data_IF_069534634617
#
_entry.id   IF_069534634617
#
_cell.length_a   1.000
_cell.length_b   1.000
_cell.length_c   1.000
_cell.angle_alpha   90.00
_cell.angle_beta   90.00
_cell.angle_gamma   90.00
#
_symmetry.space_group_name_H-M   'P 1'
#
loop_
_entity.id
_entity.type
_entity.pdbx_description
1 polymer ?
#
# COMPACT_ATOMS: atom_id res chain seq x y z
N UNK A 1 0.14 2.59 -11.05
CA UNK A 1 -0.92 3.77 -11.34
C UNK A 1 -0.52 4.39 -9.21
N UNK A 2 -1.47 5.71 -9.16
CA UNK A 2 -1.21 6.47 -8.09
C UNK A 2 -2.08 6.71 -8.13
N UNK A 3 -2.44 7.46 -6.16
CA UNK A 3 -3.73 8.48 -6.49
C UNK A 3 -3.01 9.52 -5.46
N UNK A 4 -3.16 11.10 -5.78
CA UNK A 4 -2.90 11.98 -5.23
C UNK A 4 -4.58 12.76 -5.65
N UNK A 5 -4.00 13.88 -3.74
CA UNK A 5 -5.39 14.15 -3.40
C UNK A 5 -4.93 15.93 -3.34
N UNK A 6 -5.48 16.63 -2.98
CA UNK A 6 -5.74 17.99 -2.14
C UNK A 6 -5.25 17.92 -0.81
N UNK A 7 -4.54 18.41 -0.19
CA UNK A 7 -4.61 19.14 1.13
C UNK A 7 -5.21 19.72 1.71
N UNK A 8 -5.40 19.87 3.07
CA UNK A 8 -6.84 20.51 3.69
C UNK A 8 -6.22 21.85 4.21
N UNK A 9 -4.59 22.21 3.65
CA UNK A 9 -3.95 23.42 4.28
C UNK A 9 -4.65 24.53 3.32
N UNK A 10 -4.79 26.06 4.08
CA UNK A 10 -4.45 27.01 3.50
C UNK A 10 -4.03 27.07 1.95
N UNK A 11 -2.69 26.44 1.73
CA UNK A 11 -2.07 26.19 0.39
C UNK A 11 -1.71 24.68 0.56
N UNK A 12 -2.51 24.37 -0.37
CA UNK A 12 -2.80 22.58 -0.70
C UNK A 12 -1.38 22.28 -1.37
N UNK A 13 -1.71 20.81 -1.20
CA UNK A 13 -0.41 20.45 -1.53
C UNK A 13 -0.85 18.92 -2.05
N UNK A 14 0.04 18.61 -2.93
CA UNK A 14 -0.68 17.61 -4.28
C UNK A 14 0.18 16.15 -2.72
N UNK A 15 -0.62 15.86 -2.35
CA UNK A 15 -0.30 14.20 -1.20
C UNK A 15 -0.15 12.86 -1.96
N UNK A 16 0.54 12.46 -2.51
CA UNK A 16 0.49 11.27 -2.93
C UNK A 16 -0.36 9.67 -2.01
N UNK A 17 -1.63 9.23 -2.14
CA UNK A 17 -1.39 8.40 -1.03
C UNK A 17 -0.68 7.45 -1.19
N UNK A 18 -0.38 6.75 0.12
CA UNK A 18 0.50 5.61 0.47
C UNK A 18 0.36 4.79 1.48
N UNK A 19 0.44 3.48 1.63
CA UNK A 19 0.24 2.71 2.52
C UNK A 19 0.87 2.68 3.82
N UNK A 20 0.80 4.23 4.96
CA UNK A 20 1.23 3.84 6.22
C UNK A 20 1.23 3.46 7.27
N UNK A 21 0.25 2.49 6.90
CA UNK A 21 -0.60 1.63 8.44
C UNK A 21 0.58 0.97 8.87
N UNK A 22 0.77 1.02 10.04
CA UNK A 22 1.43 -0.14 11.34
C UNK A 22 0.40 -1.35 11.40
N UNK A 23 -0.22 -1.43 10.60
CA UNK A 23 -1.45 -2.62 10.96
C UNK A 23 -1.69 -3.25 9.16
N UNK A 24 -1.42 -4.71 9.55
CA UNK A 24 -1.99 -5.40 8.22
C UNK A 24 -2.72 -6.57 8.42
N UNK A 25 -3.57 -7.00 7.66
CA UNK A 25 -4.03 -8.20 7.73
C UNK A 25 -3.15 -9.64 7.00
N UNK A 26 -3.34 -11.01 7.93
CA UNK A 26 -2.62 -11.86 7.39
C UNK A 26 -3.65 -12.41 6.24
N UNK A 27 -3.01 -14.07 6.16
CA UNK A 27 -3.86 -14.79 5.16
C UNK A 27 -5.36 -15.05 5.83
N UNK A 28 -5.05 -15.28 6.86
CA UNK A 28 -6.08 -15.82 7.47
C UNK A 28 -7.11 -14.53 8.20
N UNK A 29 -6.86 -13.86 8.34
CA UNK A 29 -7.95 -12.19 7.95
C UNK A 29 -7.11 -11.54 9.91
N UNK A 30 -6.11 -12.20 10.21
CA UNK A 30 -6.09 -11.58 11.33
C UNK A 30 -5.24 -10.00 11.36
N UNK A 31 -5.20 -9.17 11.73
CA UNK A 31 -4.13 -8.36 11.89
C UNK A 31 -3.47 -8.10 12.92
N UNK A 32 -2.16 -8.02 12.29
CA UNK A 32 -1.06 -8.02 12.68
C UNK A 32 0.17 -6.52 12.32
N UNK A 33 0.59 -6.14 13.71
CA UNK A 33 1.77 -4.83 13.46
C UNK A 33 2.55 -4.87 12.44
N UNK A 34 2.92 -4.15 11.71
CA UNK A 34 4.19 -3.73 10.97
C UNK A 34 5.12 -3.11 11.84
N UNK A 35 6.69 -3.72 11.44
CA UNK A 35 7.82 -3.28 11.96
C UNK A 35 7.49 -1.38 11.10
N UNK A 36 8.28 -0.10 11.71
CA UNK A 36 8.82 1.12 11.12
C UNK A 36 9.12 0.67 9.96
N UNK A 37 10.31 0.26 9.89
CA UNK A 37 11.14 -0.23 8.87
C UNK A 37 10.12 -0.45 7.34
N UNK A 38 9.20 -1.95 8.04
CA UNK A 38 8.49 -2.17 6.63
C UNK A 38 7.42 -1.49 6.32
N UNK A 39 6.90 -0.92 6.96
CA UNK A 39 5.92 0.10 6.71
C UNK A 39 6.77 1.60 5.54
N UNK A 40 7.89 1.97 6.13
CA UNK A 40 8.73 2.51 5.72
C UNK A 40 8.95 2.48 3.63
N UNK A 41 9.49 1.22 3.87
CA UNK A 41 9.87 -0.05 2.86
C UNK A 41 8.75 0.28 1.54
N UNK A 42 7.35 -0.04 2.61
CA UNK A 42 6.05 0.11 1.16
C UNK A 42 5.77 1.78 0.99
N UNK A 43 6.23 2.71 2.09
CA UNK A 43 6.13 4.39 1.57
C UNK A 43 6.69 4.39 0.47
N UNK A 44 7.92 4.05 0.33
CA UNK A 44 9.16 4.26 -0.28
C UNK A 44 9.08 3.52 -1.60
N UNK A 45 8.64 2.33 -1.67
CA UNK A 45 8.38 2.25 -2.87
C UNK A 45 7.13 2.36 -3.70
N UNK A 46 6.32 2.77 -3.12
CA UNK A 46 5.08 3.80 -3.77
C UNK A 46 5.76 5.16 -4.20
N UNK A 47 6.26 5.79 -3.34
CA UNK A 47 6.87 7.02 -4.06
C UNK A 47 7.94 6.98 -5.01
N UNK A 48 8.95 5.93 -5.14
CA UNK A 48 9.62 5.93 -5.98
C UNK A 48 8.93 5.39 -7.12
N UNK A 49 7.94 5.07 -7.39
CA UNK A 49 6.85 4.62 -8.84
C UNK A 49 6.16 6.05 -9.01
N UNK A 50 5.73 6.91 -8.10
CA UNK A 50 5.62 7.55 -8.66
C UNK A 50 6.70 8.97 -9.15
N UNK A 51 7.70 8.98 -8.42
CA UNK A 51 9.18 9.27 -9.06
C UNK A 51 9.31 9.13 -10.65
N UNK A 52 9.32 7.27 -10.96
CA UNK A 52 9.21 7.37 -12.35
C UNK A 52 8.29 7.34 -13.04
N UNK A 53 7.14 7.99 -12.67
CA UNK A 53 5.96 8.60 -13.29
C UNK A 53 6.45 9.99 -14.36
N UNK A 54 7.51 10.30 -14.14
CA UNK A 54 7.96 11.65 -14.89
C UNK A 54 6.79 13.18 -14.67
N UNK A 55 5.85 13.07 -13.61
CA UNK A 55 4.80 13.86 -13.46
C UNK A 55 5.21 15.22 -12.40
N UNK A 56 6.49 15.62 -12.25
CA UNK A 56 7.02 16.30 -11.26
C UNK A 56 8.07 15.86 -9.80
N UNK A 57 9.05 16.45 -9.36
CA UNK A 57 9.63 15.99 -8.19
C UNK A 57 8.60 15.22 -7.12
N UNK A 58 9.16 14.18 -6.65
CA UNK A 58 8.86 13.52 -5.22
C UNK A 58 9.06 13.78 -4.35
N UNK A 59 8.69 14.14 -2.83
CA UNK A 59 9.45 13.99 -1.84
C UNK A 59 8.35 13.75 -0.22
N UNK A 60 9.52 12.97 0.37
CA UNK A 60 8.59 12.80 1.63
C UNK A 60 8.82 12.88 2.80
N UNK A 61 8.26 13.18 3.60
CA UNK A 61 8.50 14.49 4.51
C UNK A 61 8.15 13.03 6.05
N UNK A 62 9.81 12.49 7.06
CA UNK A 62 8.79 12.05 8.04
C UNK A 62 9.51 12.63 9.46
N UNK A 63 7.77 12.92 10.20
CA UNK A 63 7.91 13.59 11.18
C UNK A 63 8.49 12.34 12.23
N UNK A 64 9.83 13.07 12.98
CA UNK A 64 10.86 12.04 13.82
C UNK A 64 10.70 12.75 15.14
N UNK A 65 11.04 12.91 16.39
CA UNK A 65 10.93 12.60 17.46
C UNK A 65 12.28 14.23 17.74
N UNK A 66 13.15 14.75 16.27
CA UNK A 66 13.83 15.51 16.69
C UNK A 66 12.84 16.77 15.27
N UNK A 67 11.58 16.59 14.93
CA UNK A 67 10.89 17.25 14.18
C UNK A 67 10.86 16.71 12.33
N UNK A 68 10.37 17.26 11.69
CA UNK A 68 10.39 17.08 10.19
C UNK A 68 12.00 17.01 9.53
N UNK A 69 11.93 15.60 9.26
CA UNK A 69 13.39 15.49 7.98
C UNK A 69 12.24 15.01 6.81
N UNK A 70 12.80 15.97 5.68
CA UNK A 70 12.68 15.77 4.47
C UNK A 70 13.48 15.56 3.37
N UNK A 71 12.94 14.69 2.25
CA UNK A 71 13.62 13.57 1.64
C UNK A 71 12.81 14.17 0.66
N UNK A 72 14.07 14.30 -0.91
CA UNK A 72 13.72 13.85 -2.65
C UNK A 72 13.61 12.27 -2.57
N UNK A 73 12.98 11.97 -3.37
CA UNK A 73 12.69 10.34 -3.18
C UNK A 73 12.60 10.44 -5.01
N UNK A 74 14.39 9.65 -5.09
CA UNK A 74 14.98 9.62 -6.46
C UNK A 74 14.85 7.78 -6.69
N UNK A 75 14.39 7.48 -7.96
CA UNK A 75 14.90 6.24 -8.04
C UNK A 75 15.59 6.09 -9.40
N UNK A 76 17.21 4.70 -9.04
CA UNK A 76 17.88 5.10 -10.73
C UNK A 76 17.38 3.65 -11.26
N UNK A 77 18.29 3.68 -12.61
CA UNK A 77 18.02 2.80 -13.45
C UNK A 77 18.38 1.28 -12.98
N UNK A 78 18.49 1.42 -12.04
CA UNK A 78 18.66 -0.15 -11.75
C UNK A 78 17.32 -0.82 -10.60
N UNK A 79 16.35 0.73 -10.37
CA UNK A 79 15.39 0.75 -9.72
C UNK A 79 15.79 1.12 -7.86
N UNK A 80 16.85 0.85 -8.01
CA UNK A 80 17.02 1.35 -6.21
C UNK A 80 16.10 2.83 -5.98
N UNK A 81 16.07 3.15 -5.56
CA UNK A 81 15.45 3.98 -4.08
C UNK A 81 16.53 4.99 -3.50
N UNK A 82 16.62 6.49 -3.58
CA UNK A 82 17.09 7.02 -2.43
C UNK A 82 17.12 7.94 -1.87
N UNK A 83 16.46 8.01 -0.78
CA UNK A 83 15.97 9.57 -0.36
C UNK A 83 17.15 10.43 0.20
N UNK A 84 17.13 11.42 -0.85
CA UNK A 84 18.41 12.28 -0.84
C UNK A 84 17.92 13.66 0.40
N UNK A 85 18.61 14.24 1.27
CA UNK A 85 17.59 15.08 1.89
C UNK A 85 17.47 16.38 1.29
N UNK A 86 16.21 17.15 1.38
CA UNK A 86 15.62 18.35 1.00
C UNK A 86 16.72 19.99 1.15
N UNK A 87 17.50 19.69 2.91
CA UNK A 87 18.60 20.73 2.88
C UNK A 87 19.66 20.40 2.36
N UNK A 88 20.13 21.31 1.73
CA UNK A 88 21.57 21.43 1.13
C UNK A 88 22.54 21.61 1.59
N UNK A 89 22.77 21.75 2.70
CA UNK A 89 23.78 21.26 3.87
C UNK A 89 24.08 19.65 4.03
N UNK A 90 23.16 18.92 3.54
CA UNK A 90 23.17 17.55 4.47
C UNK A 90 23.57 16.99 3.02
N UNK A 91 23.28 17.56 1.73
CA UNK A 91 23.63 16.58 0.28
C UNK A 91 24.86 16.25 -0.07
N UNK A 92 26.17 16.91 0.79
CA UNK A 92 27.23 16.71 0.71
C UNK A 92 27.22 15.41 1.35
N UNK A 93 27.23 15.03 2.06
CA UNK A 93 27.21 13.95 2.97
C UNK A 93 26.25 13.08 3.09
N UNK A 94 26.73 11.61 2.53
CA UNK A 94 26.54 10.86 1.93
C UNK A 94 25.74 9.91 3.55
N UNK A 95 26.26 10.17 4.40
CA UNK A 95 25.41 9.50 5.48
C UNK A 95 24.32 9.94 6.07
N UNK A 96 23.68 10.96 5.40
CA UNK A 96 22.50 11.88 5.43
C UNK A 96 21.43 10.84 4.12
N UNK A 97 22.00 10.10 3.62
CA UNK A 97 21.15 9.41 2.51
C UNK A 97 20.27 8.13 3.19
N UNK A 98 19.72 7.94 2.95
CA UNK A 98 18.68 6.70 2.78
C UNK A 98 18.70 6.09 1.66
N UNK A 99 19.15 4.74 1.43
CA UNK A 99 19.01 3.74 0.48
C UNK A 99 18.26 2.58 0.63
N UNK A 100 17.38 2.65 -0.42
CA UNK A 100 16.81 1.06 -0.48
C UNK A 100 17.16 0.61 -1.74
N UNK A 101 17.79 -0.49 -1.47
CA UNK A 101 18.57 -1.70 -2.78
C UNK A 101 17.16 -2.62 -3.62
N UNK A 102 16.80 -2.73 -4.31
CA UNK A 102 15.85 -3.12 -5.24
C UNK A 102 16.64 -4.94 -4.86
N UNK A 103 16.46 -6.11 -4.59
CA UNK A 103 16.73 -7.29 -4.79
C UNK A 103 15.79 -8.37 -4.96
N UNK A 104 16.05 -8.71 -5.95
CA UNK A 104 15.28 -10.14 -6.76
C UNK A 104 15.52 -11.42 -5.64
N UNK A 105 13.95 -11.97 -5.87
CA UNK A 105 14.43 -13.38 -4.80
C UNK A 105 15.21 -13.88 -5.81
N UNK A 106 15.95 -15.08 -5.04
CA UNK A 106 16.44 -15.85 -5.93
C UNK A 106 15.74 -16.83 -6.41
N UNK A 107 14.71 -17.32 -5.43
CA UNK A 107 13.91 -18.62 -5.52
C UNK A 107 12.55 -18.46 -6.81
N UNK A 108 12.90 -17.27 -6.57
CA UNK A 108 11.22 -16.48 -7.67
C UNK A 108 12.05 -15.44 -8.46
N UNK A 109 12.76 -14.69 -9.66
CA UNK A 109 13.05 -14.14 -10.74
C UNK A 109 12.13 -12.75 -10.99
N UNK A 110 10.70 -13.26 -10.77
CA UNK A 110 9.89 -12.20 -11.54
C UNK A 110 9.17 -11.61 -9.75
N UNK A 111 9.84 -12.31 -8.97
CA UNK A 111 9.74 -10.99 -7.56
C UNK A 111 10.44 -10.47 -6.84
N UNK A 112 10.60 -9.62 -6.85
CA UNK A 112 11.22 -8.59 -5.77
C UNK A 112 10.92 -7.49 -4.90
N UNK A 113 11.78 -7.82 -3.82
CA UNK A 113 11.76 -6.41 -2.71
C UNK A 113 12.50 -5.62 -2.53
N UNK A 114 12.54 -4.53 -1.83
CA UNK A 114 13.07 -3.85 -1.50
C UNK A 114 14.06 -3.67 0.19
N UNK A 115 15.21 -3.61 0.24
CA UNK A 115 16.08 -3.27 1.54
C UNK A 115 16.91 -2.43 2.14
N UNK A 116 16.06 -2.10 2.70
CA UNK A 116 17.17 -0.25 3.39
C UNK A 116 18.24 -0.98 3.72
N UNK A 117 19.57 -0.10 3.56
CA UNK A 117 20.75 -0.16 3.59
C UNK A 117 20.69 0.35 5.10
N UNK A 118 21.93 -0.18 6.03
CA UNK A 118 22.24 0.17 6.98
C UNK A 118 22.96 1.51 7.29
N UNK A 119 23.99 1.96 6.18
CA UNK A 119 24.69 2.77 6.07
C UNK A 119 24.20 4.68 6.99
N UNK A 120 25.27 4.94 7.78
CA UNK A 120 25.17 6.16 7.88
C UNK A 120 23.99 6.21 8.68
N UNK A 121 23.23 7.16 9.13
CA UNK A 121 22.15 7.49 9.80
C UNK A 121 20.74 6.89 9.49
N UNK A 122 20.93 6.54 8.74
CA UNK A 122 19.62 5.12 8.02
C UNK A 122 18.33 4.88 9.53
N UNK A 123 19.20 3.82 9.92
CA UNK A 123 18.47 3.05 11.44
C UNK A 123 18.22 4.20 12.59
N UNK A 124 18.81 4.86 12.58
CA UNK A 124 17.99 6.21 14.02
C UNK A 124 17.28 6.87 13.23
N UNK A 125 17.22 7.18 12.21
CA UNK A 125 16.03 7.90 11.17
C UNK A 125 14.72 6.97 11.59
N UNK A 126 14.64 5.80 11.01
CA UNK A 126 13.97 5.33 10.97
C UNK A 126 12.92 5.09 12.23
N UNK A 127 13.96 4.29 13.49
CA UNK A 127 13.80 4.30 15.00
C UNK A 127 12.91 5.85 15.02
N UNK A 128 13.80 6.97 15.04
CA UNK A 128 13.42 7.98 15.53
C UNK A 128 11.62 8.42 14.97
N UNK A 129 11.32 7.87 13.54
CA UNK A 129 10.07 8.29 13.32
C UNK A 129 8.88 8.10 14.36
N UNK A 130 7.87 9.60 14.72
CA UNK A 130 6.56 8.75 15.05
C UNK A 130 5.72 8.12 15.16
N UNK A 131 5.37 7.16 15.75
CA UNK A 131 4.10 6.71 15.45
C UNK A 131 2.51 7.58 16.01
N UNK A 132 2.15 8.14 14.62
CA UNK A 132 0.82 8.09 15.15
C UNK A 132 -0.56 7.52 15.00
N UNK A 133 -0.68 6.96 16.51
CA UNK A 133 -2.34 5.93 16.31
C UNK A 133 -3.45 6.74 16.83
N UNK A 134 -4.36 6.34 16.35
CA UNK A 134 -5.72 5.90 17.04
C UNK A 134 -6.01 5.00 17.96
N UNK A 135 -7.55 5.20 18.45
CA UNK A 135 -7.76 3.66 18.83
C UNK A 135 -7.88 2.55 18.56
N UNK A 136 -8.40 2.64 17.04
CA UNK A 136 -8.22 1.21 16.05
C UNK A 136 -6.85 1.12 15.12
N UNK A 137 -5.94 2.54 14.83
CA UNK A 137 -4.99 1.93 14.49
C UNK A 137 -3.75 2.74 14.35
N UNK A 138 -2.26 2.28 14.04
CA UNK A 138 -1.46 2.91 14.13
C UNK A 138 -0.87 3.12 12.76
N UNK A 139 -0.11 4.68 12.47
CA UNK A 139 0.40 4.90 11.28
C UNK A 139 2.48 5.54 11.52
N UNK A 140 2.75 5.14 10.73
CA UNK A 140 3.87 5.85 10.35
C UNK A 140 4.11 7.25 10.30
N UNK A 141 4.69 8.24 10.55
CA UNK A 141 4.38 9.85 10.84
C UNK A 141 5.29 10.37 9.26
N UNK A 142 4.72 10.04 8.18
CA UNK A 142 5.18 9.97 6.92
C UNK A 142 4.06 10.51 5.98
N UNK A 143 4.31 11.42 5.15
CA UNK A 143 3.73 12.04 4.23
C UNK A 143 4.44 11.73 2.85
N UNK A 144 4.15 11.67 1.18
CA UNK A 144 4.68 11.60 0.33
C UNK A 144 3.92 13.57 -0.31
N UNK A 145 4.39 13.48 -0.68
CA UNK A 145 4.37 15.01 -2.05
C UNK A 145 4.61 14.90 -3.56
N UNK A 146 3.83 15.66 -4.59
CA UNK A 146 4.18 15.87 -5.64
C UNK A 146 4.20 16.83 -5.88
N UNK A 147 5.47 17.66 -6.31
CA UNK A 147 5.95 18.91 -6.88
C UNK A 147 5.34 18.91 -8.53
N UNK A 148 3.90 19.38 -8.71
CA UNK A 148 3.45 19.65 -10.16
C UNK A 148 2.75 20.60 -10.00
N UNK A 149 3.12 21.54 -10.64
CA UNK A 149 2.38 23.14 -10.47
C UNK A 149 0.92 23.34 -11.27
N UNK A 150 1.26 22.55 -12.20
CA UNK A 150 0.05 22.56 -13.19
C UNK A 150 -1.30 21.67 -12.72
N UNK A 151 -0.80 20.01 -12.11
CA UNK A 151 -1.63 19.53 -11.83
C UNK A 151 -2.27 20.08 -10.29
N UNK A 152 -1.42 20.72 -9.38
CA UNK A 152 -1.88 21.41 -7.82
C UNK A 152 -3.40 22.64 -9.10
N UNK A 153 -2.97 23.31 -10.18
CA UNK A 153 -3.80 24.50 -10.21
C UNK A 153 -5.14 23.80 -11.24
N UNK A 154 -5.06 22.73 -11.94
CA UNK A 154 -5.86 21.93 -12.55
C UNK A 154 -6.77 21.37 -11.04
N UNK A 155 -6.35 20.91 -10.35
CA UNK A 155 -7.21 20.04 -9.23
C UNK A 155 -7.45 21.24 -8.45
N UNK A 156 -7.03 22.16 -7.98
CA UNK A 156 -7.92 23.21 -7.92
C UNK A 156 -9.11 23.65 -8.02
N UNK A 157 -9.01 24.35 -9.51
CA UNK A 157 -9.90 25.37 -10.17
C UNK A 157 -10.79 23.98 -10.25
N UNK A 158 -10.72 22.29 -10.53
CA UNK A 158 -11.70 21.44 -10.30
C UNK A 158 -12.63 21.51 -9.11
N UNK A 159 -11.80 21.26 -8.02
CA UNK A 159 -12.59 21.39 -6.80
C UNK A 159 -13.39 22.68 -6.71
N UNK A 160 -13.18 23.97 -7.56
CA UNK A 160 -13.72 25.05 -7.22
C UNK A 160 -15.02 24.99 -8.16
N UNK A 161 -14.82 24.15 -9.49
CA UNK A 161 -15.91 24.28 -10.48
C UNK A 161 -16.47 23.15 -9.75
N UNK A 162 -16.55 21.90 -9.45
CA UNK A 162 -17.39 20.79 -9.09
C UNK A 162 -18.32 20.98 -7.78
N UNK A 163 -17.59 21.62 -6.70
CA UNK A 163 -17.97 21.92 -5.36
C UNK A 163 -17.66 20.61 -4.12
N UNK A 164 -16.86 19.46 -5.24
CA UNK A 164 -16.46 18.34 -4.41
C UNK A 164 -15.26 18.41 -4.02
N UNK A 165 -14.43 17.05 -3.53
CA UNK A 165 -13.15 17.01 -3.51
C UNK A 165 -12.71 15.59 -4.57
N UNK A 166 -11.65 16.39 -5.00
CA UNK A 166 -10.80 15.59 -6.00
C UNK A 166 -9.30 14.33 -5.93
N UNK A 167 -9.71 13.43 -6.49
CA UNK A 167 -8.91 12.56 -6.76
C UNK A 167 -7.74 12.35 -7.91
N UNK A 168 -6.51 13.24 -8.47
CA UNK A 168 -5.78 12.73 -9.93
C UNK A 168 -5.29 11.38 -9.34
N UNK A 169 -5.63 10.55 -10.69
CA UNK A 169 -5.33 8.90 -10.80
C UNK A 169 -3.81 9.05 -12.10
N UNK A 170 -2.79 8.97 -11.73
CA UNK A 170 -1.45 9.26 -12.16
C UNK A 170 -0.83 7.96 -12.59
N UNK A 171 -0.26 8.56 -13.84
CA UNK A 171 0.32 6.29 -14.59
C UNK A 171 1.76 7.19 -15.28
N UNK A 172 1.62 6.31 -15.98
CA UNK A 172 3.23 7.36 -17.13
C UNK A 172 3.03 7.59 -17.56
N UNK A 173 1.98 7.23 -18.03
CA UNK A 173 1.54 7.77 -20.05
C UNK A 173 0.10 8.12 -19.61
N UNK A 174 -0.32 8.68 -18.21
CA UNK A 174 -1.84 8.82 -18.39
C UNK A 174 -2.08 9.59 -16.92
N UNK A 175 -3.16 10.74 -16.87
CA UNK A 175 -3.25 11.70 -15.88
C UNK A 175 -4.89 12.18 -15.60
N UNK A 176 -5.37 11.74 -15.10
CA UNK A 176 -6.78 12.38 -15.02
C UNK A 176 -7.24 12.93 -13.85
N UNK A 177 -8.45 13.38 -13.71
CA UNK A 177 -8.49 14.02 -12.35
C UNK A 177 -10.38 14.05 -12.49
N UNK A 178 -10.88 13.32 -11.25
CA UNK A 178 -11.91 13.05 -10.77
C UNK A 178 -12.46 13.43 -10.00
N UNK A 179 -14.03 13.56 -9.65
CA UNK A 179 -14.38 13.99 -7.81
C UNK A 179 -14.20 12.26 -7.48
N UNK A 180 -14.20 12.37 -5.87
CA UNK A 180 -13.98 11.08 -4.67
C UNK A 180 -15.19 10.59 -4.98
N UNK A 181 -16.16 11.03 -5.50
CA UNK A 181 -17.67 10.77 -5.58
C UNK A 181 -17.36 9.16 -6.74
N UNK A 182 -17.33 9.77 -8.53
CA UNK A 182 -16.92 9.07 -9.36
C UNK A 182 -16.16 7.74 -9.20
N UNK A 183 -15.05 8.18 -8.32
CA UNK A 183 -13.51 7.57 -8.34
C UNK A 183 -14.71 6.01 -7.63
N UNK A 184 -15.06 6.71 -6.48
CA UNK A 184 -15.92 5.57 -5.75
C UNK A 184 -16.44 4.71 -6.56
N UNK A 185 -17.76 5.82 -7.38
CA UNK A 185 -18.70 4.97 -7.97
C UNK A 185 -18.30 3.90 -8.46
N UNK A 186 -16.67 4.29 -9.59
CA UNK A 186 -16.41 3.33 -10.71
C UNK A 186 -15.52 2.30 -9.77
N UNK A 187 -15.21 2.16 -8.61
CA UNK A 187 -14.51 1.19 -7.94
C UNK A 187 -15.67 0.22 -7.23
N UNK A 188 -16.86 0.49 -7.53
CA UNK A 188 -18.28 0.19 -7.02
C UNK A 188 -18.79 -0.90 -8.14
N UNK A 189 -18.78 -0.33 -9.56
CA UNK A 189 -19.23 -0.65 -10.55
C UNK A 189 -18.26 -1.97 -10.82
N UNK A 190 -17.03 -1.58 -10.70
CA UNK A 190 -16.07 -2.33 -11.26
C UNK A 190 -16.12 -4.15 -9.83
N UNK A 191 -16.20 -3.85 -9.14
CA UNK A 191 -16.31 -4.91 -7.46
C UNK A 191 -17.70 -5.87 -8.02
N UNK A 192 -18.93 -5.30 -8.45
CA UNK A 192 -19.76 -5.82 -9.11
C UNK A 192 -19.97 -6.31 -10.46
N UNK A 193 -19.05 -6.49 -11.50
CA UNK A 193 -18.79 -6.48 -12.45
C UNK A 193 -17.92 -7.81 -12.24
N UNK A 194 -16.89 -7.86 -11.42
CA UNK A 194 -16.10 -8.84 -10.74
C UNK A 194 -17.13 -9.97 -9.94
N UNK A 195 -17.88 -9.79 -9.27
CA UNK A 195 -18.71 -10.61 -8.95
C UNK A 195 -19.76 -11.56 -9.90
N UNK A 196 -20.25 -10.41 -10.84
CA UNK A 196 -21.19 -11.15 -11.58
C UNK A 196 -20.39 -12.24 -12.72
N UNK A 197 -19.15 -11.68 -12.78
CA UNK A 197 -18.49 -12.82 -14.00
C UNK A 197 -17.94 -13.92 -13.42
N UNK A 198 -18.37 -14.16 -12.15
CA UNK A 198 -17.80 -15.34 -11.34
C UNK A 198 -18.88 -16.28 -11.18
N UNK A 199 -20.41 -15.90 -11.83
CA UNK A 199 -21.68 -16.90 -12.04
C UNK A 199 -21.40 -17.76 -13.20
N UNK A 200 -21.00 -18.75 -13.48
CA UNK A 200 -21.04 -19.42 -14.49
C UNK A 200 -22.41 -20.08 -14.28
N UNK A 201 -23.34 -20.24 -15.34
CA UNK A 201 -24.26 -20.69 -15.40
C UNK A 201 -24.06 -22.12 -15.60
N UNK A 202 -24.92 -22.90 -14.53
CA UNK A 202 -24.56 -24.40 -14.41
C UNK A 202 -26.13 -24.60 -15.33
N UNK A 203 -25.37 -25.46 -16.39
CA UNK A 203 -26.60 -25.80 -17.19
C UNK A 203 -26.83 -27.92 -16.53
N UNK A 204 -28.08 -28.19 -16.41
CA UNK A 204 -28.38 -29.12 -15.42
C UNK A 204 -29.14 -29.80 -16.96
N UNK A 205 -28.38 -31.20 -16.43
CA UNK A 205 -28.87 -32.10 -17.79
C UNK A 205 -29.76 -33.08 -17.28
N UNK A 206 -31.14 -33.93 -17.97
CA UNK A 206 -31.65 -35.13 -16.93
C UNK A 206 -30.66 -35.96 -17.76
N UNK A 207 -31.26 -37.04 -16.74
CA UNK A 207 -30.48 -38.51 -17.29
C UNK A 207 -30.19 -39.14 -18.88
N UNK A 208 -31.15 -38.37 -19.56
CA UNK A 208 -31.65 -38.52 -21.19
C UNK A 208 -30.64 -37.33 -21.75
N UNK A 209 -29.80 -36.67 -20.90
CA UNK A 209 -29.04 -35.97 -21.99
C UNK A 209 -29.90 -34.22 -22.20
N UNK A 210 -30.87 -33.99 -21.98
CA UNK A 210 -32.08 -32.55 -22.13
C UNK A 210 -31.95 -31.69 -21.20
N UNK A 211 -31.52 -30.65 -21.58
CA UNK A 211 -30.94 -29.15 -20.99
C UNK A 211 -32.75 -29.04 -19.92
N UNK A 212 -32.43 -28.96 -18.59
CA UNK A 212 -34.53 -28.75 -17.96
C UNK A 212 -34.07 -27.50 -17.18
N UNK A 213 -33.33 -26.93 -17.10
CA UNK A 213 -33.33 -25.33 -16.50
C UNK A 213 -31.72 -24.42 -16.39
N UNK A 214 -31.90 -23.22 -16.59
CA UNK A 214 -30.56 -22.74 -16.60
C UNK A 214 -31.06 -21.83 -14.98
N UNK A 215 -30.47 -22.02 -14.37
CA UNK A 215 -29.97 -21.19 -12.65
C UNK A 215 -28.73 -20.85 -12.44
N UNK A 216 -28.80 -19.76 -11.51
CA UNK A 216 -27.61 -19.04 -11.28
C UNK A 216 -27.48 -19.49 -9.91
N UNK A 217 -26.34 -20.14 -9.45
CA UNK A 217 -25.51 -20.65 -8.42
C UNK A 217 -24.47 -20.20 -8.11
N UNK A 218 -24.53 -19.21 -7.08
CA UNK A 218 -23.56 -18.78 -6.16
C UNK A 218 -22.28 -19.76 -6.04
N UNK A 219 -21.34 -19.93 -5.88
CA UNK A 219 -19.87 -20.74 -5.73
C UNK A 219 -19.54 -20.66 -4.29
N UNK A 220 -20.44 -21.69 -3.75
CA UNK A 220 -20.29 -21.74 -1.94
C UNK A 220 -18.76 -21.98 -2.20
N UNK A 221 -17.82 -21.57 -1.43
CA UNK A 221 -16.51 -21.84 -1.04
C UNK A 221 -16.42 -23.40 -0.24
N UNK A 222 -15.38 -24.35 -0.75
CA UNK A 222 -16.02 -25.53 -0.71
C UNK A 222 -15.46 -25.98 1.00
N UNK A 223 -17.07 -26.38 1.69
CA UNK A 223 -16.71 -26.56 3.37
C UNK A 223 -15.56 -27.44 3.86
N UNK A 224 -14.65 -26.53 4.75
CA UNK A 224 -13.60 -26.67 5.27
C UNK A 224 -14.25 -28.04 5.96
N UNK A 225 -14.04 -29.69 5.92
CA UNK A 225 -13.79 -30.53 6.98
C UNK A 225 -13.49 -30.52 7.85
N UNK A 226 -14.79 -30.37 8.64
CA UNK A 226 -14.34 -30.54 9.97
C UNK A 226 -13.41 -31.40 10.40
N UNK A 227 -12.36 -30.90 10.97
CA UNK A 227 -11.35 -31.73 11.68
C UNK A 227 -11.75 -31.79 13.03
N UNK A 228 -12.15 -33.52 13.50
CA UNK A 228 -13.10 -33.88 14.43
C UNK A 228 -11.56 -34.27 15.42
N UNK A 229 -11.25 -33.33 16.71
CA UNK A 229 -9.84 -34.03 17.30
C UNK A 229 -9.90 -34.97 18.07
N UNK A 230 -9.45 -36.00 18.07
CA UNK A 230 -9.07 -37.08 18.98
C UNK A 230 -8.68 -37.02 19.95
N UNK A 231 -9.69 -37.46 20.90
CA UNK A 231 -9.66 -36.96 22.38
C UNK A 231 -8.56 -37.91 22.74
N UNK A 232 -7.36 -36.91 23.44
CA UNK A 232 -6.10 -37.39 24.38
C UNK A 232 -6.77 -38.67 25.35
N UNK A 233 -6.36 -39.76 25.36
CA UNK A 233 -6.70 -41.04 25.95
C UNK A 233 -6.00 -40.51 27.76
N UNK A 234 -6.40 -40.17 28.24
CA UNK A 234 -6.04 -39.89 29.89
C UNK A 234 -5.25 -41.50 30.34
N UNK A 235 -3.56 -41.47 30.29
CA UNK A 235 -3.22 -42.56 30.49
C UNK A 235 -2.79 -41.87 31.79
N UNK A 236 -3.14 -43.24 33.18
CA UNK A 236 -3.07 -42.94 34.34
C UNK A 236 -1.50 -43.43 34.91
N UNK A 237 -1.29 -42.29 35.65
CA UNK A 237 0.60 -43.11 36.39
C UNK A 237 0.97 -44.69 36.83
N UNK A 238 1.82 -44.76 37.02
CA UNK A 238 2.59 -45.30 38.13
C UNK A 238 4.19 -45.16 38.12
N UNK A 239 4.39 -44.85 39.99
CA UNK A 239 5.11 -44.35 40.51
C UNK A 239 6.63 -45.47 39.67
N UNK A 240 8.21 -45.28 39.94
CA UNK A 240 8.45 -45.65 40.65
C UNK A 240 10.13 -45.04 40.46
N UNK A 241 10.38 -44.88 42.49
CA UNK A 241 12.08 -44.32 42.21
C UNK A 241 13.09 -44.60 41.92
N UNK A 242 14.33 -43.79 42.57
CA UNK A 242 15.58 -43.67 42.74
C UNK A 242 16.58 -43.66 41.38
#
# INVERSE_FOLDING_TARGET
MAFVELTKEENPKLAVQVNNSLKYQDKDGNLKDRQKVTALIDIVKEAGQVASMGKGAVSLSLNTESGYKNYFVNKNDKEDIVLVPTDKNLQNDKDNFIYFNKKVDINNPDKHFYSMSKSGNSEQVVESIKINTTDKSAYLGARVTLSNKDLLQDMVKFEQDSGEKSVATIGKNSLTIETTSELQAKREAKSQEQNQSKEIPVEIQDKNGNVVEKTTTKKESPEKKQFKPKAKSKDKGQDIER
#
